data_IF_776930139298
#
_entry.id   IF_776930139298
#
_cell.length_a   1.000
_cell.length_b   1.000
_cell.length_c   1.000
_cell.angle_alpha   90.00
_cell.angle_beta   90.00
_cell.angle_gamma   90.00
#
_symmetry.space_group_name_H-M   'P 1'
#
loop_
_entity.id
_entity.type
_entity.pdbx_description
1 polymer ?
#
# COMPACT_ATOMS: atom_id res chain seq x y z
N UNK A 1 10.18 -74.14 -2.89
CA UNK A 1 10.56 -74.44 -1.58
C UNK A 1 11.96 -73.45 -1.26
N UNK A 2 11.98 -73.11 -0.20
CA UNK A 2 13.26 -71.86 0.63
C UNK A 2 14.34 -71.41 -0.47
N UNK A 3 14.71 -70.54 -0.15
CA UNK A 3 15.62 -69.41 -0.24
C UNK A 3 15.98 -68.92 0.81
N UNK A 4 17.39 -69.54 1.73
CA UNK A 4 17.68 -68.31 2.73
C UNK A 4 17.89 -66.97 2.57
N UNK A 5 17.85 -66.32 3.78
CA UNK A 5 18.49 -64.92 4.20
C UNK A 5 19.86 -64.78 4.36
N UNK A 6 20.70 -63.88 4.44
CA UNK A 6 21.60 -63.57 5.03
C UNK A 6 22.55 -62.96 4.06
N UNK A 7 23.45 -61.90 4.51
CA UNK A 7 23.67 -60.65 5.18
C UNK A 7 24.26 -59.52 4.48
N UNK A 8 24.07 -58.21 5.04
CA UNK A 8 25.59 -57.46 5.07
C UNK A 8 26.15 -56.87 4.10
N UNK A 9 26.62 -56.04 3.63
CA UNK A 9 27.29 -54.56 4.00
C UNK A 9 27.95 -54.11 3.13
N UNK A 10 28.44 -52.75 2.87
CA UNK A 10 28.68 -51.73 3.54
C UNK A 10 28.99 -50.40 2.76
N UNK A 11 28.35 -49.21 3.09
CA UNK A 11 28.69 -47.76 2.91
C UNK A 11 29.48 -47.49 1.40
N UNK A 12 28.62 -47.22 0.55
CA UNK A 12 28.72 -45.94 -0.50
C UNK A 12 27.06 -45.77 -0.89
N UNK A 13 27.21 -44.65 -0.56
CA UNK A 13 25.71 -43.88 -1.52
C UNK A 13 25.13 -42.69 -0.76
N UNK A 14 25.48 -41.55 -0.83
CA UNK A 14 25.18 -40.78 -0.75
C UNK A 14 22.79 -40.89 -1.05
N UNK A 15 22.29 -40.68 0.14
CA UNK A 15 20.93 -40.93 0.34
C UNK A 15 20.14 -39.30 0.52
N UNK A 16 20.34 -38.55 -0.90
CA UNK A 16 19.57 -37.23 -0.97
C UNK A 16 17.90 -38.27 -0.51
N UNK A 17 17.25 -37.81 0.69
CA UNK A 17 16.29 -38.38 0.60
C UNK A 17 15.44 -36.89 0.79
N UNK A 18 14.76 -37.20 -0.54
CA UNK A 18 13.60 -36.26 -0.75
C UNK A 18 11.96 -36.41 0.43
N UNK A 19 12.66 -35.89 1.18
CA UNK A 19 11.13 -34.84 2.32
C UNK A 19 10.51 -33.75 1.54
N UNK A 20 9.35 -34.68 0.24
CA UNK A 20 8.87 -33.90 -0.30
C UNK A 20 7.77 -33.06 1.25
N UNK A 21 7.73 -31.77 0.93
CA UNK A 21 7.29 -31.25 2.65
C UNK A 21 5.54 -31.01 1.95
N UNK A 22 5.17 -32.05 2.40
CA UNK A 22 3.57 -32.07 2.38
C UNK A 22 3.34 -30.87 3.33
N UNK A 23 3.48 -29.75 2.84
CA UNK A 23 2.96 -28.75 3.92
C UNK A 23 1.55 -28.29 3.16
N UNK A 24 0.57 -28.89 4.18
CA UNK A 24 -1.10 -28.85 3.53
C UNK A 24 -1.39 -27.34 3.87
N UNK A 25 -1.68 -26.36 3.21
CA UNK A 25 -1.73 -25.19 2.87
C UNK A 25 -2.63 -24.89 4.45
N UNK A 26 -1.88 -24.12 5.24
CA UNK A 26 -2.88 -23.59 7.09
C UNK A 26 -4.43 -22.85 6.36
N UNK A 27 -5.09 -23.26 6.97
CA UNK A 27 -6.38 -22.75 6.85
C UNK A 27 -6.45 -21.04 6.65
N UNK A 28 -6.99 -20.29 5.92
CA UNK A 28 -6.38 -18.83 5.46
C UNK A 28 -6.92 -18.15 7.12
N UNK A 29 -7.64 -18.47 7.56
CA UNK A 29 -8.07 -17.93 9.38
C UNK A 29 -6.70 -18.15 10.13
N UNK A 30 -5.95 -19.20 10.18
CA UNK A 30 -4.44 -20.11 10.67
C UNK A 30 -3.72 -18.89 10.25
N UNK A 31 -3.23 -18.46 9.24
CA UNK A 31 -2.38 -17.76 8.26
C UNK A 31 -2.53 -16.25 8.67
N UNK A 32 -3.96 -15.50 8.49
CA UNK A 32 -4.08 -14.47 9.16
C UNK A 32 -3.98 -14.16 10.51
N UNK A 33 -4.15 -15.14 11.35
CA UNK A 33 -3.65 -14.62 13.19
C UNK A 33 -1.99 -14.75 13.18
N UNK A 34 -1.45 -15.47 12.29
CA UNK A 34 0.17 -15.20 12.11
C UNK A 34 0.51 -13.94 11.97
N UNK A 35 -0.01 -13.22 11.14
CA UNK A 35 0.40 -12.01 10.79
C UNK A 35 1.00 -11.14 11.68
N UNK A 36 2.32 -10.35 11.75
CA UNK A 36 3.15 -9.81 13.13
C UNK A 36 2.52 -8.49 12.92
N UNK A 37 1.87 -8.18 12.03
CA UNK A 37 1.80 -6.56 11.67
C UNK A 37 0.25 -6.30 12.62
N UNK A 38 -0.79 -7.26 12.61
CA UNK A 38 -1.35 -7.02 13.38
C UNK A 38 -1.33 -6.89 15.23
N UNK A 39 0.16 -6.75 15.59
CA UNK A 39 0.79 -6.28 17.07
C UNK A 39 1.28 -4.85 16.28
N UNK A 40 0.86 -4.20 15.52
CA UNK A 40 1.86 -3.29 15.14
C UNK A 40 0.39 -1.82 15.07
N UNK A 41 0.62 -0.77 16.32
CA UNK A 41 -0.31 -0.28 16.54
C UNK A 41 -0.59 1.37 15.13
N UNK A 42 -1.49 1.58 14.59
CA UNK A 42 -0.88 2.40 13.60
C UNK A 42 -0.36 4.14 14.27
N UNK A 43 -1.10 4.32 15.37
CA UNK A 43 -0.20 5.40 16.23
C UNK A 43 1.12 5.19 16.78
N UNK A 44 1.64 3.95 16.45
CA UNK A 44 3.38 3.76 16.69
C UNK A 44 4.00 3.98 15.05
N UNK A 45 3.31 4.15 14.37
CA UNK A 45 4.29 4.29 13.13
C UNK A 45 4.37 6.12 12.84
N UNK A 46 5.47 6.32 12.66
CA UNK A 46 5.37 7.85 12.52
C UNK A 46 5.13 8.13 11.23
N UNK A 47 4.26 9.02 10.91
CA UNK A 47 3.74 9.60 9.89
C UNK A 47 4.21 10.56 9.21
N UNK A 48 5.80 11.17 9.62
CA UNK A 48 6.88 11.67 9.01
C UNK A 48 8.02 10.63 8.65
N UNK A 49 8.46 10.23 7.64
CA UNK A 49 8.68 10.63 6.40
C UNK A 49 7.55 10.50 5.20
N UNK A 50 6.47 9.20 5.53
CA UNK A 50 5.47 9.37 4.89
C UNK A 50 4.96 10.32 4.18
N UNK A 51 4.50 11.06 5.30
CA UNK A 51 3.22 11.93 4.78
C UNK A 51 4.24 13.12 3.53
N UNK A 52 5.25 13.24 3.39
CA UNK A 52 5.87 14.18 2.65
C UNK A 52 5.64 13.68 1.46
N UNK A 53 6.33 12.10 1.26
CA UNK A 53 6.45 11.65 0.10
C UNK A 53 5.54 10.87 -0.58
N UNK A 54 4.65 10.89 -0.15
CA UNK A 54 3.17 10.34 -0.65
C UNK A 54 2.74 11.39 -1.33
N UNK A 55 2.83 12.61 -0.37
CA UNK A 55 2.46 13.67 -1.26
C UNK A 55 2.92 14.16 -2.65
N UNK A 56 4.10 14.32 -2.12
CA UNK A 56 5.05 14.91 -3.76
C UNK A 56 4.76 13.89 -4.84
N UNK A 57 5.24 12.49 -4.48
CA UNK A 57 5.07 11.57 -5.57
C UNK A 57 3.26 11.40 -5.70
N UNK A 58 2.39 11.46 -5.27
CA UNK A 58 1.01 11.78 -5.87
C UNK A 58 1.16 13.08 -6.99
N UNK A 59 1.09 14.25 -6.25
CA UNK A 59 1.25 15.37 -7.13
C UNK A 59 1.87 15.44 -8.02
N UNK A 60 3.11 14.97 -7.81
CA UNK A 60 4.06 14.81 -9.09
C UNK A 60 3.60 14.07 -10.37
N UNK A 61 3.24 12.50 -10.17
CA UNK A 61 2.57 11.34 -10.85
C UNK A 61 1.20 12.18 -11.38
N UNK A 62 0.54 13.08 -11.03
CA UNK A 62 -0.80 13.48 -11.05
C UNK A 62 -2.02 12.20 -10.85
N UNK A 63 -1.48 10.97 -10.30
CA UNK A 63 -2.49 10.33 -9.37
C UNK A 63 -2.70 10.82 -7.86
N UNK A 64 -2.84 11.90 -8.04
CA UNK A 64 -3.87 12.58 -6.91
C UNK A 64 -5.58 12.17 -6.57
N UNK A 65 -5.91 12.96 -5.81
CA UNK A 65 -6.97 12.94 -5.78
C UNK A 65 -8.30 14.19 -5.58
N UNK A 66 -7.37 15.26 -6.01
CA UNK A 66 -8.24 16.22 -6.63
C UNK A 66 -9.12 16.39 -7.72
N UNK A 67 -10.05 16.86 -7.38
CA UNK A 67 -11.28 17.61 -8.10
C UNK A 67 -10.71 17.00 -9.89
N UNK A 68 -9.54 17.98 -10.19
CA UNK A 68 -9.04 17.70 -11.97
C UNK A 68 -8.83 16.30 -12.02
N UNK A 69 -8.47 15.37 -11.50
CA UNK A 69 -7.72 13.85 -11.37
C UNK A 69 -9.51 13.19 -11.23
N UNK A 70 -10.21 13.41 -10.59
CA UNK A 70 -11.21 12.84 -9.92
C UNK A 70 -12.41 12.71 -11.42
N UNK A 71 -12.51 13.96 -12.16
CA UNK A 71 -13.04 14.24 -13.39
C UNK A 71 -12.44 13.37 -14.25
N UNK A 72 -11.52 13.86 -14.24
CA UNK A 72 -11.04 12.79 -15.38
C UNK A 72 -11.15 11.20 -15.72
N UNK A 73 -11.21 10.66 -14.20
CA UNK A 73 -11.72 9.11 -14.19
C UNK A 73 -13.26 8.77 -14.02
N UNK A 74 -14.11 10.41 -14.17
CA UNK A 74 -15.71 10.22 -14.28
C UNK A 74 -15.87 10.07 -12.37
N UNK A 75 -15.34 10.04 -11.70
CA UNK A 75 -16.01 9.76 -10.38
C UNK A 75 -16.39 11.44 -9.86
N UNK A 76 -15.51 12.43 -10.47
CA UNK A 76 -16.47 13.72 -9.87
C UNK A 76 -17.15 14.46 -11.31
N UNK A 77 -18.50 15.03 -11.20
CA UNK A 77 -18.88 15.40 -11.91
C UNK A 77 -17.96 16.67 -12.81
N UNK A 78 -17.47 17.73 -11.98
CA UNK A 78 -16.62 18.52 -12.02
C UNK A 78 -15.11 18.67 -11.83
N UNK A 79 -14.49 19.82 -12.37
CA UNK A 79 -13.05 20.01 -12.34
C UNK A 79 -12.66 20.60 -11.52
N UNK A 80 -13.40 21.43 -11.29
CA UNK A 80 -13.35 23.03 -10.70
C UNK A 80 -13.31 23.01 -8.94
N UNK A 81 -12.18 23.73 -8.72
CA UNK A 81 -11.89 23.36 -7.21
C UNK A 81 -13.12 24.28 -6.07
N UNK A 82 -13.57 22.90 -5.41
CA UNK A 82 -14.76 23.27 -4.21
C UNK A 82 -14.52 24.00 -3.02
N UNK A 83 -13.20 24.09 -2.99
CA UNK A 83 -12.32 24.69 -1.77
C UNK A 83 -12.62 26.36 -1.75
N UNK A 84 -12.75 27.31 -2.94
CA UNK A 84 -12.54 28.13 -3.24
C UNK A 84 -13.33 28.77 -4.33
N UNK A 85 -14.41 30.03 -4.62
CA UNK A 85 -14.84 30.60 -5.52
C UNK A 85 -14.02 30.79 -6.80
N UNK A 86 -13.28 30.04 -6.64
CA UNK A 86 -12.25 30.97 -8.13
C UNK A 86 -12.56 30.79 -9.42
N UNK A 87 -13.62 29.17 -9.50
CA UNK A 87 -13.58 28.83 -10.28
C UNK A 87 -12.98 28.08 -11.25
N UNK A 88 -11.52 27.88 -10.64
CA UNK A 88 -10.29 27.36 -11.14
C UNK A 88 -10.25 25.87 -11.08
N UNK A 89 -9.64 25.38 -12.42
CA UNK A 89 -9.40 23.86 -12.05
C UNK A 89 -8.72 23.40 -11.14
N UNK A 90 -9.30 22.10 -10.15
CA UNK A 90 -8.25 21.88 -9.15
C UNK A 90 -7.33 20.86 -9.27
N UNK A 91 -6.09 21.60 -9.81
CA UNK A 91 -4.76 20.62 -10.32
C UNK A 91 -3.76 21.39 -8.83
N UNK A 92 -2.57 20.68 -9.52
CA UNK A 92 -1.29 21.16 -8.24
C UNK A 92 -0.95 22.63 -8.06
N UNK A 93 -1.06 23.23 -9.53
CA UNK A 93 -0.86 24.25 -9.57
C UNK A 93 -2.04 25.53 -9.16
N UNK A 94 -3.17 24.87 -9.45
CA UNK A 94 -3.91 25.75 -8.46
C UNK A 94 -3.66 25.41 -6.83
N UNK A 95 -3.31 24.06 -6.37
CA UNK A 95 -3.73 23.67 -5.30
C UNK A 95 -2.79 24.82 -4.54
N UNK A 96 -1.16 25.41 -5.13
CA UNK A 96 -0.43 25.97 -4.51
C UNK A 96 -0.77 27.28 -4.37
N UNK A 97 -1.53 27.72 -5.04
CA UNK A 97 -2.58 28.96 -5.00
C UNK A 97 -3.55 29.51 -4.18
N UNK A 98 -3.98 28.43 -4.10
CA UNK A 98 -5.59 28.07 -3.45
C UNK A 98 -5.67 29.03 -2.12
N UNK A 99 -6.64 29.85 -2.15
CA UNK A 99 -6.60 31.29 -1.09
C UNK A 99 -7.58 30.38 -0.29
N UNK A 100 -8.13 29.37 -0.04
CA UNK A 100 -8.77 28.26 1.14
C UNK A 100 -7.63 27.70 1.78
N UNK A 101 -6.33 27.56 0.99
CA UNK A 101 -5.06 26.79 1.87
C UNK A 101 -3.88 27.51 1.86
N UNK A 102 -4.15 29.19 2.23
CA UNK A 102 -2.94 30.42 2.17
C UNK A 102 -2.13 29.71 3.44
N UNK A 103 -0.97 29.96 3.72
CA UNK A 103 0.08 29.75 4.63
C UNK A 103 0.48 28.22 4.89
N UNK A 104 -0.08 27.54 3.85
CA UNK A 104 0.23 25.81 4.54
C UNK A 104 1.48 25.83 2.70
N UNK A 105 2.71 24.65 3.74
CA UNK A 105 3.25 24.27 2.72
C UNK A 105 2.62 23.33 1.71
N UNK A 106 3.17 23.02 0.51
CA UNK A 106 2.56 21.88 -0.30
C UNK A 106 2.09 21.07 0.04
N UNK A 107 2.84 19.81 0.88
CA UNK A 107 2.29 19.16 1.49
C UNK A 107 1.72 19.05 2.21
N UNK A 108 1.22 20.35 3.02
CA UNK A 108 0.27 20.59 4.48
C UNK A 108 -1.32 21.02 3.23
N UNK A 109 -1.09 21.60 2.13
CA UNK A 109 -1.98 21.67 1.05
C UNK A 109 -2.73 20.69 0.66
N UNK A 110 -1.53 19.43 0.51
CA UNK A 110 -2.26 18.62 -0.43
C UNK A 110 -2.89 17.50 0.44
N UNK A 111 -2.81 17.49 2.23
CA UNK A 111 -3.53 16.71 3.00
C UNK A 111 -5.00 17.44 3.59
N UNK A 112 -4.64 18.72 3.59
CA UNK A 112 -5.88 19.59 4.14
C UNK A 112 -6.85 19.79 2.75
N UNK A 113 -6.49 19.78 1.67
CA UNK A 113 -7.27 19.93 0.65
C UNK A 113 -8.46 18.83 0.78
N UNK A 114 -7.42 17.40 0.95
CA UNK A 114 -7.90 16.06 0.99
C UNK A 114 -8.92 15.93 2.47
N UNK A 115 -8.79 16.06 3.48
CA UNK A 115 -9.39 16.51 4.55
C UNK A 115 -10.40 17.23 4.39
N UNK A 116 -10.78 18.08 3.64
CA UNK A 116 -11.86 18.66 3.51
C UNK A 116 -12.54 18.29 2.29
N UNK A 117 -12.36 17.96 1.31
CA UNK A 117 -13.10 17.10 0.13
C UNK A 117 -13.30 15.75 0.88
N UNK A 118 -13.35 15.05 2.12
CA UNK A 118 -13.22 13.99 2.43
C UNK A 118 -12.95 12.51 1.30
N UNK A 119 -11.56 12.95 1.47
CA UNK A 119 -10.94 11.77 0.93
C UNK A 119 -9.69 11.42 1.42
#
# INVERSE_FOLDING_TARGET
>A
MAAAAITSNTEAGVLVANLRATTRPLPKETLTTLKSWRRVSPSSIPDKPRRGVVAAFRLTTGHDCLAAHLHRLRISTEPFCPLCDSGEVMERDHLLRCGALQGLTEVSRYWEARALLGQ
#
